data_IF_570570240617
#
_entry.id   IF_570570240617
#
_cell.length_a   1.000
_cell.length_b   1.000
_cell.length_c   1.000
_cell.angle_alpha   90.00
_cell.angle_beta   90.00
_cell.angle_gamma   90.00
#
_symmetry.space_group_name_H-M   'P 1'
#
loop_
_entity.id
_entity.type
_entity.pdbx_description
1 polymer ?
#
# COMPACT_ATOMS: atom_id res chain seq x y z
N UNK A 1 1.10 -17.44 -17.80
CA UNK A 1 1.65 -17.29 -16.50
C UNK A 1 0.72 -17.72 -15.36
N UNK A 2 0.91 -17.85 -14.43
CA UNK A 2 0.09 -18.11 -13.59
C UNK A 2 -0.52 -17.31 -12.70
N UNK A 3 -1.86 -17.59 -12.25
CA UNK A 3 -2.55 -16.22 -11.05
C UNK A 3 -1.59 -16.46 -9.92
N UNK A 4 -0.94 -17.34 -9.41
CA UNK A 4 0.35 -17.09 -8.61
C UNK A 4 1.39 -16.10 -8.60
N UNK A 5 1.79 -16.36 -9.88
CA UNK A 5 3.00 -15.83 -10.70
C UNK A 5 2.59 -14.52 -10.87
N UNK A 6 1.47 -13.83 -11.37
CA UNK A 6 0.68 -12.62 -11.50
C UNK A 6 0.21 -11.65 -10.25
N UNK A 7 -0.42 -12.51 -9.01
CA UNK A 7 -0.58 -11.95 -7.83
C UNK A 7 0.82 -11.48 -7.61
N UNK A 8 1.98 -12.57 -7.05
CA UNK A 8 3.39 -12.01 -6.65
C UNK A 8 4.05 -10.72 -7.69
N UNK A 9 3.78 -11.02 -9.23
CA UNK A 9 4.17 -9.45 -9.42
C UNK A 9 3.24 -8.27 -9.37
N UNK A 10 2.30 -8.22 -8.75
CA UNK A 10 1.53 -6.99 -8.33
C UNK A 10 2.02 -6.63 -6.83
N UNK A 11 2.35 -7.49 -6.48
CA UNK A 11 2.84 -7.49 -4.89
C UNK A 11 4.08 -6.78 -4.98
N UNK A 12 5.32 -7.05 -5.63
CA UNK A 12 6.31 -6.61 -5.79
C UNK A 12 6.34 -5.32 -6.51
N UNK A 13 5.52 -4.97 -7.35
CA UNK A 13 5.29 -3.99 -8.14
C UNK A 13 4.69 -3.12 -7.28
N UNK A 14 4.02 -2.98 -6.30
CA UNK A 14 3.77 -2.55 -5.42
C UNK A 14 4.51 -2.07 -3.90
N UNK A 15 5.74 -2.72 -3.63
CA UNK A 15 6.14 -2.70 -3.14
C UNK A 15 7.48 -1.81 -3.78
N UNK A 16 7.77 -2.25 -4.53
CA UNK A 16 8.73 -1.25 -5.56
C UNK A 16 8.31 -0.04 -5.56
N UNK A 17 6.71 0.24 -5.75
CA UNK A 17 6.03 1.64 -5.70
C UNK A 17 6.46 2.21 -4.66
N UNK A 18 6.15 2.01 -3.67
CA UNK A 18 5.88 2.35 -2.22
C UNK A 18 7.52 2.87 -1.30
N UNK A 19 8.59 1.66 -2.06
CA UNK A 19 10.02 2.31 -1.96
C UNK A 19 10.18 3.67 -2.71
N UNK A 20 10.26 3.96 -3.84
CA UNK A 20 10.00 4.62 -5.17
C UNK A 20 9.69 5.95 -4.20
N UNK A 21 8.05 5.96 -4.17
CA UNK A 21 7.46 6.90 -3.80
C UNK A 21 8.22 7.80 -2.30
N UNK A 22 8.46 6.51 -1.09
CA UNK A 22 9.09 7.54 0.10
C UNK A 22 10.65 7.60 -0.07
N UNK A 23 11.49 7.52 -1.46
CA UNK A 23 12.42 7.57 -1.53
C UNK A 23 12.11 9.58 -2.34
N UNK A 24 10.87 9.36 -3.10
CA UNK A 24 10.98 10.02 -4.14
C UNK A 24 10.21 11.71 -3.42
N UNK A 25 9.52 11.48 -2.43
CA UNK A 25 9.06 11.94 -1.36
C UNK A 25 9.10 11.81 -0.21
N UNK A 26 10.57 11.99 0.10
CA UNK A 26 11.12 11.81 1.78
C UNK A 26 10.73 12.91 2.81
N UNK A 27 10.05 13.73 2.31
CA UNK A 27 9.29 14.70 3.51
C UNK A 27 7.68 14.55 3.84
N UNK A 28 7.23 13.43 2.98
CA UNK A 28 5.70 12.85 3.19
C UNK A 28 5.85 11.81 4.42
N UNK A 29 4.98 11.75 5.47
CA UNK A 29 4.44 10.59 6.00
C UNK A 29 3.42 11.55 7.71
N UNK A 30 3.65 11.09 8.58
CA UNK A 30 2.84 11.33 9.20
C UNK A 30 4.13 11.75 10.60
N UNK A 31 4.23 13.35 10.79
CA UNK A 31 4.81 13.92 12.01
C UNK A 31 4.53 13.40 13.30
N UNK A 32 3.26 13.11 13.59
CA UNK A 32 2.78 12.70 14.89
C UNK A 32 2.50 11.33 15.37
N UNK A 33 2.21 10.47 15.94
CA UNK A 33 1.56 9.62 16.49
C UNK A 33 0.38 8.98 16.37
N UNK A 34 -0.33 10.32 16.72
CA UNK A 34 -1.95 9.94 16.18
C UNK A 34 -2.09 9.91 14.53
N UNK A 35 -1.24 10.54 13.89
CA UNK A 35 -1.29 10.46 12.56
C UNK A 35 -0.59 9.05 12.14
N UNK A 36 0.68 8.59 12.75
CA UNK A 36 0.53 7.60 12.36
C UNK A 36 0.31 6.39 12.48
N UNK A 37 -0.72 6.52 13.53
CA UNK A 37 -2.04 5.16 13.51
C UNK A 37 -3.00 5.56 12.79
N UNK A 38 -3.45 6.63 12.42
CA UNK A 38 -4.55 6.86 11.30
C UNK A 38 -3.85 6.11 10.27
N UNK A 39 -2.50 6.50 9.93
CA UNK A 39 -2.37 6.00 8.59
C UNK A 39 -2.03 4.27 8.41
N UNK A 40 -1.79 3.87 9.25
CA UNK A 40 -1.48 2.49 9.85
C UNK A 40 -2.88 1.62 9.35
N UNK A 41 -3.94 2.60 10.12
CA UNK A 41 -5.26 2.09 10.49
C UNK A 41 -5.59 2.38 8.80
N UNK A 42 -5.77 3.16 7.63
CA UNK A 42 -6.35 3.47 6.69
C UNK A 42 -5.13 2.28 5.89
N UNK A 43 -3.81 1.78 6.18
CA UNK A 43 -3.13 0.66 5.14
C UNK A 43 -3.92 -0.20 5.60
N UNK A 44 -4.28 -0.39 6.51
CA UNK A 44 -5.14 -2.03 6.79
C UNK A 44 -6.20 -1.93 6.38
N UNK A 45 -7.17 -0.91 6.14
CA UNK A 45 -8.77 -0.78 5.99
C UNK A 45 -8.64 -0.45 4.38
N UNK A 46 -7.45 -0.35 3.63
CA UNK A 46 -6.75 -0.74 2.61
C UNK A 46 -6.69 -1.90 1.83
N UNK A 47 -6.34 -2.38 3.12
CA UNK A 47 -6.17 -4.39 2.36
C UNK A 47 -7.25 -5.22 2.24
N UNK A 48 -8.51 -4.44 3.91
CA UNK A 48 -9.48 -4.80 4.12
C UNK A 48 -10.79 -4.64 2.94
N UNK A 49 -10.45 -4.29 2.34
CA UNK A 49 -11.27 -3.19 1.31
C UNK A 49 -11.39 -4.47 -0.49
N UNK A 50 -10.35 -4.62 -0.39
CA UNK A 50 -9.53 -5.42 -1.50
C UNK A 50 -10.82 -6.30 -2.21
N UNK A 51 -11.43 -7.69 -1.21
CA UNK A 51 -12.33 -8.34 -1.40
C UNK A 51 -13.32 -7.92 -2.06
N UNK A 52 -14.00 -7.01 -0.96
CA UNK A 52 -15.21 -5.99 -1.62
C UNK A 52 -15.17 -5.53 -2.74
N UNK A 53 -14.16 -4.58 -2.70
CA UNK A 53 -14.13 -3.66 -4.51
C UNK A 53 -13.81 -4.90 -5.36
N UNK A 54 -13.17 -6.40 -5.17
CA UNK A 54 -12.95 -6.48 -6.29
C UNK A 54 -14.41 -7.56 -6.66
N UNK A 55 -15.10 -7.94 -5.70
CA UNK A 55 -16.89 -8.84 -5.63
C UNK A 55 -17.36 -7.72 -6.41
N UNK A 56 -17.49 -6.25 -6.28
CA UNK A 56 -18.62 -5.42 -6.79
C UNK A 56 -18.26 -5.26 -8.16
N UNK A 57 -16.68 -5.01 -8.52
CA UNK A 57 -16.28 -5.31 -10.01
C UNK A 57 -16.61 -6.26 -10.73
N UNK A 58 -16.45 -7.45 -10.26
CA UNK A 58 -16.73 -8.73 -10.68
C UNK A 58 -18.34 -8.91 -11.20
N UNK A 59 -19.15 -8.28 -10.19
CA UNK A 59 -20.51 -8.06 -10.37
C UNK A 59 -21.31 -6.83 -11.68
N UNK A 60 -20.25 -5.97 -11.62
CA UNK A 60 -20.87 -4.57 -11.96
C UNK A 60 -20.21 -4.45 -13.16
N UNK A 61 -18.94 -4.83 -13.45
CA UNK A 61 -18.22 -5.11 -14.90
C UNK A 61 -16.71 -6.01 -15.11
N UNK A 62 -18.20 -7.00 -15.07
CA UNK A 62 -17.24 -8.40 -15.20
C UNK A 62 -15.88 -8.94 -16.32
N UNK A 63 -16.60 -7.98 -17.67
CA UNK A 63 -15.66 -7.46 -18.70
C UNK A 63 -14.74 -6.84 -18.36
N UNK A 64 -14.45 -6.14 -17.76
CA UNK A 64 -13.69 -5.22 -17.18
C UNK A 64 -12.55 -5.54 -15.68
N UNK A 65 -13.21 -6.46 -15.13
CA UNK A 65 -12.27 -6.83 -13.69
C UNK A 65 -10.85 -7.56 -13.57
N UNK A 66 -10.64 -8.30 -15.03
CA UNK A 66 -9.21 -8.61 -15.64
C UNK A 66 -7.99 -7.75 -15.27
N UNK A 67 -8.66 -6.23 -15.73
CA UNK A 67 -7.96 -5.30 -15.54
C UNK A 67 -8.19 -4.01 -14.49
N UNK A 68 -8.90 -4.47 -14.01
CA UNK A 68 -9.64 -3.20 -12.89
C UNK A 68 -9.36 -3.20 -11.72
N UNK A 69 -9.33 -4.78 -11.41
CA UNK A 69 -9.24 -5.33 -10.35
C UNK A 69 -7.64 -5.11 -9.81
N UNK A 70 -6.72 -5.94 -10.99
CA UNK A 70 -4.83 -5.82 -10.25
C UNK A 70 -4.51 -4.33 -10.24
N UNK A 71 -5.17 -3.82 -11.52
CA UNK A 71 -4.23 -2.09 -11.52
C UNK A 71 -5.14 -0.74 -10.99
N UNK A 72 -6.49 -0.85 -10.76
CA UNK A 72 -7.29 0.12 -10.08
C UNK A 72 -7.31 -0.12 -8.13
N UNK A 73 -7.66 -1.26 -8.25
CA UNK A 73 -7.66 -1.59 -6.88
C UNK A 73 -6.43 -2.06 -6.03
N UNK A 74 -5.89 -3.21 -6.33
CA UNK A 74 -4.58 -3.68 -6.01
C UNK A 74 -3.41 -3.29 -5.50
N UNK A 75 -3.08 -3.12 -6.85
CA UNK A 75 -1.57 -2.57 -7.00
C UNK A 75 -1.96 -0.66 -5.85
N UNK A 76 -2.65 -0.27 -6.38
CA UNK A 76 -2.73 1.39 -5.38
C UNK A 76 -3.14 0.74 -3.73
N UNK A 77 -4.00 -0.08 -3.85
CA UNK A 77 -4.19 -0.21 -1.79
C UNK A 77 -3.19 -1.02 -1.60
N UNK A 78 -2.38 -1.70 -1.94
CA UNK A 78 -1.20 -2.45 -1.36
C UNK A 78 -0.13 -1.27 -1.82
N UNK A 79 0.51 -0.08 -2.83
CA UNK A 79 1.07 0.13 -2.55
C UNK A 79 0.99 1.30 -1.10
N UNK A 80 0.20 1.68 -1.12
CA UNK A 80 -0.65 2.41 -0.21
C UNK A 80 -0.22 1.68 1.13
N UNK A 81 -0.73 0.51 2.09
CA UNK A 81 -0.37 0.07 2.77
C UNK A 81 1.67 -0.29 2.83
N UNK A 82 1.98 -0.64 1.79
CA UNK A 82 3.48 -0.93 1.90
C UNK A 82 4.15 0.70 2.36
N UNK A 83 3.63 1.62 2.05
CA UNK A 83 3.59 3.43 2.00
C UNK A 83 3.47 2.97 3.56
N UNK A 84 2.50 3.18 3.88
CA UNK A 84 1.98 3.42 5.92
C UNK A 84 3.26 2.86 6.47
N UNK A 85 3.44 1.46 6.25
CA UNK A 85 4.55 0.73 7.17
C UNK A 85 5.51 1.56 6.99
N UNK A 86 6.09 1.76 5.91
CA UNK A 86 7.37 2.28 5.55
C UNK A 86 7.73 4.18 6.86
N UNK A 87 6.68 4.69 6.61
CA UNK A 87 6.39 5.92 7.28
C UNK A 87 6.46 5.79 8.83
N UNK A 88 5.51 4.99 9.04
CA UNK A 88 5.57 4.17 10.58
C UNK A 88 6.75 3.76 10.66
N UNK A 89 7.60 3.28 10.01
CA UNK A 89 9.13 2.81 10.25
C UNK A 89 10.35 4.21 10.68
N UNK A 90 9.81 5.32 10.04
CA UNK A 90 10.66 5.89 9.77
C UNK A 90 10.49 6.60 10.71
N UNK A 91 9.37 6.88 11.55
CA UNK A 91 9.14 7.68 13.11
C UNK A 91 9.78 7.14 13.65
N UNK A 92 9.62 5.44 14.08
CA UNK A 92 10.11 4.81 14.87
C UNK A 92 11.47 4.94 15.36
N UNK A 93 12.22 4.76 13.84
CA UNK A 93 13.56 5.25 13.72
C UNK A 93 14.14 6.70 13.85
N UNK A 94 13.28 8.21 13.53
CA UNK A 94 13.45 8.94 14.15
C UNK A 94 13.15 9.55 15.31
N UNK A 95 12.48 8.38 16.04
CA UNK A 95 12.41 8.15 18.20
C UNK A 95 13.51 7.50 18.79
N UNK A 96 14.50 6.81 18.32
CA UNK A 96 15.04 5.97 19.10
C UNK A 96 16.58 7.00 19.07
N UNK A 97 16.89 7.28 20.55
CA UNK A 97 18.26 8.08 20.36
C UNK A 97 19.41 6.98 19.83
N UNK A 98 20.14 7.77 19.21
CA UNK A 98 21.88 7.46 18.57
C UNK A 98 21.24 7.24 17.56
N UNK A 99 20.57 7.19 16.52
CA UNK A 99 20.42 7.35 14.85
C UNK A 99 20.69 8.31 14.67
N UNK A 100 21.99 8.63 13.48
CA UNK A 100 22.34 9.82 12.74
C UNK A 100 21.24 10.18 12.29
N UNK A 101 20.48 11.91 12.44
CA UNK A 101 19.69 12.33 11.68
C UNK A 101 20.60 12.08 9.90
#
# INVERSE_FOLDING_TARGET
MSPHTFALAVVLASVALALWAAVRFPGAGPTTVSAAVLVILSGAAAVRAIPGLTNTTMQVAPAAAPLVVPFAIALPLLTYTFLSGLWVLRMIQRSLPGFPR
#
